data_IF_524102627561
#
_entry.id   IF_524102627561
#
_cell.length_a   1.000
_cell.length_b   1.000
_cell.length_c   1.000
_cell.angle_alpha   90.00
_cell.angle_beta   90.00
_cell.angle_gamma   90.00
#
_symmetry.space_group_name_H-M   'P 1'
#
loop_
_entity.id
_entity.type
_entity.pdbx_description
1 polymer ?
#
# COMPACT_ATOMS: atom_id res chain seq x y z
N UNK A 1 -10.41 0.51 10.34
CA UNK A 1 -8.75 -0.49 9.90
C UNK A 1 -8.46 -0.30 9.03
N UNK A 2 -9.46 -0.26 7.99
CA UNK A 2 -9.14 0.31 6.46
C UNK A 2 -8.55 1.70 7.07
N UNK A 3 -9.02 2.63 7.31
CA UNK A 3 -8.63 3.74 7.84
C UNK A 3 -6.92 3.86 8.14
N UNK A 4 -7.18 2.98 9.47
CA UNK A 4 -5.31 3.17 9.47
C UNK A 4 -4.21 2.30 8.98
N UNK A 5 -4.81 1.47 8.18
CA UNK A 5 -3.64 1.07 7.32
C UNK A 5 -3.74 1.71 5.87
N UNK A 6 -4.65 2.83 5.59
CA UNK A 6 -4.46 4.16 4.79
C UNK A 6 -3.54 4.88 5.05
N UNK A 7 -3.34 5.46 6.38
CA UNK A 7 -2.46 6.22 7.25
C UNK A 7 -1.31 5.75 7.14
N UNK A 8 -1.04 4.51 7.44
CA UNK A 8 0.20 3.60 7.06
C UNK A 8 0.99 4.03 5.77
N UNK A 9 0.00 3.67 4.83
CA UNK A 9 0.29 3.60 3.37
C UNK A 9 0.77 5.22 2.96
N UNK A 10 0.26 6.36 3.77
CA UNK A 10 0.33 7.74 3.60
C UNK A 10 1.50 8.25 4.17
N UNK A 11 1.96 7.97 5.64
CA UNK A 11 3.06 8.31 6.17
C UNK A 11 3.84 7.27 5.77
N UNK A 12 3.99 6.29 5.14
CA UNK A 12 4.69 5.37 4.87
C UNK A 12 6.52 6.10 4.71
N UNK A 13 8.35 5.80 5.47
CA UNK A 13 8.88 6.32 5.31
C UNK A 13 9.48 5.34 4.15
N UNK A 14 9.76 5.79 2.95
CA UNK A 14 9.96 5.31 1.79
C UNK A 14 11.73 4.69 1.54
N UNK A 15 12.51 5.67 2.47
CA UNK A 15 13.78 5.42 2.15
C UNK A 15 14.18 3.79 3.02
N UNK A 16 12.71 3.31 3.90
CA UNK A 16 13.14 1.83 4.15
C UNK A 16 13.28 1.00 3.36
N UNK A 17 12.63 1.38 1.89
CA UNK A 17 12.09 0.71 0.43
C UNK A 17 13.74 0.57 0.31
N UNK A 18 14.61 1.55 0.32
CA UNK A 18 15.91 2.07 -0.34
C UNK A 18 16.66 1.51 0.39
N UNK A 19 16.63 1.45 1.50
CA UNK A 19 18.17 0.98 2.46
C UNK A 19 18.71 -0.24 2.31
N UNK A 20 20.13 0.13 2.03
CA UNK A 20 20.86 -0.96 1.31
C UNK A 20 21.37 -2.38 2.46
N UNK A 21 21.76 -1.61 3.35
CA UNK A 21 22.29 -2.49 4.66
C UNK A 21 21.31 -3.05 5.32
N UNK A 22 20.58 -3.92 5.28
CA UNK A 22 19.48 -4.74 5.86
C UNK A 22 19.49 -6.29 5.66
N UNK A 23 18.87 -6.93 6.35
CA UNK A 23 18.53 -8.22 6.23
C UNK A 23 17.57 -8.62 5.41
N UNK A 24 17.26 -9.72 4.47
CA UNK A 24 16.22 -9.89 3.94
C UNK A 24 14.79 -10.14 4.68
N UNK A 25 14.76 -10.39 5.98
CA UNK A 25 13.80 -10.16 6.66
C UNK A 25 13.24 -9.02 7.37
N UNK A 26 13.87 -8.63 6.60
CA UNK A 26 13.53 -6.72 7.44
C UNK A 26 13.59 -6.06 6.34
N UNK A 27 13.27 -6.64 4.66
CA UNK A 27 12.93 -5.94 3.62
C UNK A 27 11.23 -5.54 3.79
N UNK A 28 10.96 -4.30 3.58
CA UNK A 28 9.78 -3.59 3.81
C UNK A 28 9.48 -2.79 2.48
N UNK A 29 8.30 -2.90 1.62
CA UNK A 29 8.12 -1.72 0.56
C UNK A 29 6.73 -1.25 0.77
N UNK A 30 6.48 -0.79 -0.58
CA UNK A 30 4.85 -0.44 -0.75
C UNK A 30 4.08 -1.54 -0.55
N UNK A 31 4.38 -2.80 -1.05
CA UNK A 31 3.54 -3.86 -1.14
C UNK A 31 2.78 -4.74 0.20
N UNK A 32 3.71 -4.48 1.18
CA UNK A 32 3.49 -4.48 2.14
C UNK A 32 2.43 -4.12 2.80
N UNK A 33 2.38 -2.40 2.60
CA UNK A 33 1.34 -1.44 2.92
C UNK A 33 -0.38 -1.50 2.09
N UNK A 34 0.24 -1.43 0.98
CA UNK A 34 -0.55 -2.07 -0.43
C UNK A 34 -1.42 -2.65 0.08
N UNK A 35 -0.84 -4.29 0.20
CA UNK A 35 -1.83 -5.35 1.16
C UNK A 35 -2.36 -4.91 2.07
N UNK A 36 -2.36 -3.87 2.78
CA UNK A 36 -3.40 -4.18 4.50
C UNK A 36 -4.50 -3.76 3.92
N UNK A 37 -4.76 -2.52 2.34
CA UNK A 37 -6.02 -2.17 1.66
C UNK A 37 -6.80 -3.06 1.25
N UNK A 38 -5.50 -3.69 0.32
CA UNK A 38 -6.44 -4.59 -0.62
C UNK A 38 -7.24 -6.04 0.16
N UNK A 39 -6.39 -5.86 0.88
CA UNK A 39 -6.43 -7.43 2.03
C UNK A 39 -7.95 -6.72 2.97
N UNK A 40 -8.03 -5.60 3.20
CA UNK A 40 -9.48 -5.10 4.20
C UNK A 40 -10.36 -4.93 2.96
N UNK A 41 -10.03 -4.54 2.36
CA UNK A 41 -11.47 -5.01 0.66
C UNK A 41 -11.87 -6.36 0.72
N UNK A 42 -10.73 -7.09 0.41
CA UNK A 42 -11.52 -8.67 0.68
C UNK A 42 -11.84 -8.94 1.77
N UNK A 43 -11.24 -8.91 3.33
CA UNK A 43 -11.90 -9.31 4.29
C UNK A 43 -13.40 -8.40 4.43
N UNK A 44 -14.09 -7.47 3.82
CA UNK A 44 -15.33 -7.11 3.41
C UNK A 44 -16.02 -7.20 2.66
N UNK A 45 -15.78 -7.64 1.50
CA UNK A 45 -16.43 -8.69 0.60
C UNK A 45 -16.79 -9.94 0.75
N UNK A 46 -15.63 -11.02 1.57
CA UNK A 46 -15.82 -12.29 1.83
C UNK A 46 -16.62 -12.35 3.34
N UNK A 47 -16.70 -11.22 4.66
CA UNK A 47 -17.25 -11.04 5.51
C UNK A 47 -18.56 -10.98 5.19
N UNK A 48 -18.95 -10.20 4.55
CA UNK A 48 -20.26 -9.94 4.55
C UNK A 48 -21.04 -10.93 3.66
N UNK A 49 -20.17 -12.26 2.92
CA UNK A 49 -21.20 -12.90 2.69
C UNK A 49 -20.77 -13.94 3.20
N UNK A 50 -20.34 -14.67 4.59
CA UNK A 50 -19.44 -15.00 5.60
C UNK A 50 -19.41 -14.52 7.02
N UNK A 51 -20.43 -13.72 7.70
CA UNK A 51 -20.16 -13.09 8.88
C UNK A 51 -19.52 -13.85 10.03
N UNK A 52 -19.42 -15.11 10.30
CA UNK A 52 -18.45 -15.57 11.09
C UNK A 52 -17.41 -15.48 11.10
N UNK A 53 -16.54 -15.33 9.97
CA UNK A 53 -15.08 -14.72 9.72
C UNK A 53 -14.76 -13.29 9.89
N UNK A 54 -15.80 -12.68 10.64
CA UNK A 54 -14.95 -11.31 10.67
C UNK A 54 -14.19 -11.04 11.85
N UNK A 55 -13.84 -11.92 12.92
CA UNK A 55 -13.27 -11.75 14.09
C UNK A 55 -11.86 -12.16 13.27
N UNK A 56 -12.04 -13.23 12.57
CA UNK A 56 -10.27 -14.04 12.05
C UNK A 56 -9.64 -13.12 10.57
N UNK A 57 -10.67 -12.26 9.93
CA UNK A 57 -10.84 -10.97 9.00
C UNK A 57 -9.86 -9.54 9.76
N UNK A 58 -10.91 -9.36 11.30
CA UNK A 58 -10.37 -8.35 11.68
C UNK A 58 -8.87 -8.00 11.97
N UNK A 59 -8.44 -9.46 12.87
CA UNK A 59 -6.97 -9.93 13.52
C UNK A 59 -5.78 -9.76 12.04
N UNK A 60 -6.58 -10.22 10.93
CA UNK A 60 -5.69 -9.99 10.29
C UNK A 60 -5.21 -8.51 9.32
N UNK A 61 -6.22 -7.85 9.51
CA UNK A 61 -6.11 -6.51 8.81
C UNK A 61 -4.86 -5.92 10.02
N UNK A 62 -5.47 -5.85 11.61
CA UNK A 62 -4.35 -5.21 12.52
C UNK A 62 -3.30 -6.06 12.13
N UNK A 63 -2.62 -7.18 12.09
CA UNK A 63 -1.51 -8.00 11.51
C UNK A 63 -0.46 -6.87 10.54
N UNK A 64 -1.47 -6.52 9.16
CA UNK A 64 -0.62 -5.40 8.40
C UNK A 64 -1.10 -4.09 9.45
N UNK A 65 -1.59 -3.75 10.14
CA UNK A 65 -1.21 -2.55 10.79
C UNK A 65 0.04 -2.41 11.76
N UNK A 66 0.28 -3.16 12.31
CA UNK A 66 1.12 -3.73 13.52
C UNK A 66 2.55 -3.64 12.80
N UNK A 67 2.68 -4.71 11.54
CA UNK A 67 4.00 -4.98 10.80
C UNK A 67 4.14 -3.63 10.14
N UNK A 68 3.49 -2.81 9.55
CA UNK A 68 4.00 -2.02 9.11
C UNK A 68 4.04 -0.78 9.72
N UNK A 69 3.38 -0.51 10.87
CA UNK A 69 3.80 0.59 12.00
C UNK A 69 5.00 0.82 12.52
N UNK A 70 6.24 0.26 12.05
CA UNK A 70 7.26 0.54 12.77
C UNK A 70 8.65 1.20 11.38
N UNK A 71 7.66 1.19 10.47
CA UNK A 71 8.25 2.12 9.20
C UNK A 71 7.27 3.82 8.74
N UNK A 72 6.26 3.70 9.14
CA UNK A 72 5.62 4.79 9.04
C UNK A 72 6.99 6.19 10.00
N UNK A 73 6.61 7.43 9.02
CA UNK A 73 7.22 8.68 9.78
C UNK A 73 5.46 9.37 10.57
N UNK A 74 5.71 9.80 11.75
CA UNK A 74 4.82 10.38 12.25
C UNK A 74 4.99 12.07 12.32
N UNK A 75 5.89 12.23 11.53
CA UNK A 75 5.99 14.01 11.57
C UNK A 75 5.46 14.19 9.92
N UNK A 76 5.22 13.27 9.08
CA UNK A 76 4.90 13.30 7.82
C UNK A 76 3.15 14.13 7.20
N UNK A 77 3.58 15.55 6.95
CA UNK A 77 2.05 16.09 6.15
C UNK A 77 1.43 14.80 5.37
N UNK A 78 0.96 14.01 5.46
CA UNK A 78 -0.14 13.34 4.48
C UNK A 78 -1.19 14.36 3.82
N UNK A 79 -1.41 15.76 4.34
CA UNK A 79 -2.72 16.18 3.86
C UNK A 79 -2.30 16.51 2.60
N UNK A 80 -1.37 16.50 2.10
CA UNK A 80 -0.99 17.53 0.45
C UNK A 80 -1.90 16.30 -0.50
N UNK A 81 -1.69 14.71 0.07
CA UNK A 81 -2.16 13.87 -1.09
C UNK A 81 -3.55 13.70 -1.19
N UNK A 82 -4.64 14.47 0.11
CA UNK A 82 -5.60 14.64 -0.18
C UNK A 82 -6.23 15.23 -1.44
N UNK A 83 -7.65 14.80 -2.04
CA UNK A 83 -7.83 15.75 -3.46
C UNK A 83 -9.28 16.28 -2.56
N UNK A 84 -9.18 17.75 -3.34
CA UNK A 84 -10.62 18.18 -2.98
C UNK A 84 -11.69 17.86 -3.91
N UNK A 85 -11.49 17.61 -4.87
CA UNK A 85 -12.38 16.41 -5.89
C UNK A 85 -12.69 14.97 -5.71
N UNK A 86 -13.01 14.16 -5.23
CA UNK A 86 -12.57 12.61 -5.11
C UNK A 86 -13.17 12.09 -6.22
N UNK A 87 -14.27 12.57 -6.81
CA UNK A 87 -14.51 11.82 -8.06
C UNK A 87 -12.83 11.77 -9.61
N UNK A 88 -13.22 13.24 -9.25
CA UNK A 88 -12.17 13.84 -10.20
C UNK A 88 -10.58 12.84 -10.18
N UNK A 89 -10.75 13.06 -9.04
CA UNK A 89 -9.00 12.47 -8.72
C UNK A 89 -9.26 10.98 -9.39
N UNK A 90 -9.92 9.98 -8.72
CA UNK A 90 -10.49 9.02 -9.21
C UNK A 90 -10.50 8.32 -10.49
N UNK A 91 -11.14 9.37 -10.90
CA UNK A 91 -10.87 9.09 -12.70
C UNK A 91 -9.91 9.46 -13.24
N UNK A 92 -8.87 9.94 -12.81
CA UNK A 92 -7.72 10.30 -13.35
C UNK A 92 -6.64 8.98 -12.90
N UNK A 93 -6.74 8.84 -11.85
CA UNK A 93 -6.18 7.30 -11.38
C UNK A 93 -6.50 6.06 -12.06
N UNK A 94 -7.93 6.15 -12.33
CA UNK A 94 -7.96 5.10 -13.16
C UNK A 94 -7.41 5.33 -14.44
N UNK A 95 -7.45 6.29 -15.02
CA UNK A 95 -7.19 6.42 -16.57
C UNK A 95 -5.29 6.34 -16.82
N UNK A 96 -4.87 6.41 -15.63
CA UNK A 96 -3.75 6.20 -15.32
C UNK A 96 -3.44 5.12 -15.05
N UNK A 97 -3.90 4.46 -14.74
CA UNK A 97 -3.92 2.70 -14.40
C UNK A 97 -4.25 2.09 -15.55
N UNK A 98 -4.75 2.34 -16.71
CA UNK A 98 -4.92 1.91 -17.97
C UNK A 98 -4.08 2.79 -18.89
N UNK A 99 -3.14 3.45 -18.91
CA UNK A 99 -2.14 4.32 -19.56
C UNK A 99 -1.23 4.84 -18.79
N UNK A 100 -0.39 3.75 -18.24
CA UNK A 100 0.81 4.33 -17.75
C UNK A 100 2.46 4.15 -17.93
N UNK A 101 2.51 3.38 -19.23
CA UNK A 101 3.83 2.79 -19.91
C UNK A 101 4.84 2.13 -18.95
N UNK A 102 4.27 1.34 -18.02
CA UNK A 102 4.96 0.61 -17.20
C UNK A 102 5.69 -0.69 -17.87
N UNK A 103 6.80 -0.61 -17.87
CA UNK A 103 7.22 -2.19 -18.72
C UNK A 103 7.06 -3.07 -17.76
N UNK A 104 7.07 -3.41 -16.63
CA UNK A 104 7.01 -3.89 -15.24
C UNK A 104 5.59 -4.92 -14.74
N UNK A 105 5.01 -5.76 -15.93
CA UNK A 105 3.76 -6.36 -15.41
C UNK A 105 3.25 -6.48 -14.27
N UNK A 106 3.91 -6.88 -13.31
CA UNK A 106 3.57 -6.63 -11.76
C UNK A 106 3.10 -5.58 -11.11
N UNK A 107 3.96 -4.64 -11.69
CA UNK A 107 3.75 -2.97 -11.12
C UNK A 107 2.36 -2.69 -11.67
N UNK A 108 1.89 -3.02 -12.55
CA UNK A 108 0.48 -2.45 -13.46
C UNK A 108 -0.68 -3.12 -13.17
N UNK A 109 -0.15 -4.94 -12.74
CA UNK A 109 -1.07 -4.92 -12.06
C UNK A 109 -1.59 -4.89 -10.50
N UNK A 110 0.01 -4.85 -9.65
CA UNK A 110 -0.45 -3.99 -8.69
C UNK A 110 -1.41 -2.43 -8.55
N UNK A 111 -1.45 -1.58 -9.41
CA UNK A 111 -1.91 -0.84 -9.08
C UNK A 111 -3.07 -0.82 -9.73
N UNK A 112 -3.07 -1.68 -10.68
CA UNK A 112 -5.01 -2.34 -11.04
C UNK A 112 -5.79 -2.83 -9.52
N UNK A 113 -5.15 -3.46 -9.14
CA UNK A 113 -5.81 -3.98 -7.77
C UNK A 113 -6.21 -3.20 -7.04
N UNK A 114 -5.09 -2.21 -6.77
CA UNK A 114 -5.31 -1.48 -5.66
C UNK A 114 -6.45 -0.53 -6.15
N UNK A 115 -6.42 0.61 -7.48
CA UNK A 115 -7.34 1.45 -7.73
C UNK A 115 -9.03 0.52 -7.52
N UNK A 116 -9.15 -0.90 -8.38
CA UNK A 116 -9.98 -1.12 -8.34
C UNK A 116 -10.70 -1.48 -6.91
N UNK A 117 -9.83 -2.15 -6.01
CA UNK A 117 -10.33 -2.11 -4.46
C UNK A 117 -10.97 -0.72 -3.40
N UNK A 118 -9.85 0.53 -4.12
CA UNK A 118 -10.50 1.82 -3.38
C UNK A 118 -11.55 2.15 -4.21
N UNK A 119 -11.83 1.66 -5.91
CA UNK A 119 -13.32 2.27 -5.92
C UNK A 119 -14.46 1.70 -5.39
N UNK A 120 -14.16 0.54 -5.04
CA UNK A 120 -15.48 -0.34 -4.20
C UNK A 120 -15.41 0.44 -2.62
N UNK A 121 -14.42 0.40 -1.73
CA UNK A 121 -14.53 0.96 -1.03
C UNK A 121 -15.12 2.46 -0.78
N UNK A 122 -14.56 3.01 -1.56
CA UNK A 122 -15.32 4.50 -2.03
C UNK A 122 -16.59 4.29 -1.77
N UNK A 123 -17.29 3.63 -2.52
CA UNK A 123 -18.98 3.19 -2.50
C UNK A 123 -19.52 3.06 -1.01
N UNK A 124 -18.53 2.41 -0.54
CA UNK A 124 -19.65 2.10 0.99
C UNK A 124 -19.00 2.58 2.11
N UNK A 125 -17.81 3.01 1.85
CA UNK A 125 -17.28 3.68 3.12
C UNK A 125 -17.73 5.34 3.45
N UNK A 126 -17.16 6.06 4.48
CA UNK A 126 -17.73 7.50 4.98
C UNK A 126 -16.89 8.27 3.77
N UNK A 127 -17.32 9.51 3.76
CA UNK A 127 -16.61 10.45 3.11
C UNK A 127 -15.03 10.64 3.75
N UNK A 128 -14.63 10.44 4.70
CA UNK A 128 -13.25 10.75 5.45
C UNK A 128 -12.47 9.73 5.06
N UNK A 129 -13.32 8.29 5.65
CA UNK A 129 -12.03 7.50 4.98
C UNK A 129 -12.11 7.06 4.31
N UNK A 130 -12.75 7.46 2.91
CA UNK A 130 -12.56 7.57 1.16
C UNK A 130 -11.87 8.43 0.91
N UNK A 131 -11.78 9.56 1.38
CA UNK A 131 -10.61 10.76 1.49
C UNK A 131 -9.01 9.97 1.34
N UNK A 132 -9.10 9.70 3.03
CA UNK A 132 -7.57 9.06 3.10
C UNK A 132 -7.21 7.55 2.43
N UNK A 133 -8.04 6.66 1.84
CA UNK A 133 -8.00 5.42 0.91
C UNK A 133 -7.05 6.00 -0.58
N UNK A 134 -7.99 7.06 -1.12
CA UNK A 134 -7.85 7.47 -2.56
C UNK A 134 -6.47 8.59 -2.63
N UNK A 135 -6.07 9.37 -1.36
CA UNK A 135 -4.69 10.18 -1.08
C UNK A 135 -3.64 8.67 -0.59
N UNK A 136 -3.91 7.92 0.07
CA UNK A 136 -3.14 6.50 0.21
C UNK A 136 -2.84 6.30 -1.44
N UNK A 137 -3.75 5.91 -2.24
CA UNK A 137 -3.83 5.23 -3.53
C UNK A 137 -2.90 6.50 -4.79
N UNK A 138 -3.35 7.41 -4.23
CA UNK A 138 -2.30 8.40 -5.63
C UNK A 138 -1.49 8.53 -4.55
N UNK A 139 -0.89 8.35 -3.71
CA UNK A 139 0.61 8.61 -3.34
C UNK A 139 1.52 7.35 -3.50
N UNK A 140 0.67 6.54 -3.76
CA UNK A 140 1.43 4.86 -4.07
C UNK A 140 1.69 5.38 -5.43
N UNK A 141 0.92 5.47 -6.29
CA UNK A 141 0.83 5.44 -8.13
C UNK A 141 1.72 6.46 -8.17
N UNK A 142 1.65 7.45 -7.73
CA UNK A 142 2.49 9.02 -7.83
C UNK A 142 3.64 9.22 -7.72
N UNK A 143 3.96 8.04 -6.07
CA UNK A 143 5.62 8.50 -5.79
C UNK A 143 6.26 7.92 -6.71
N UNK A 144 7.37 8.42 -7.03
CA UNK A 144 8.68 8.17 -8.02
C UNK A 144 9.33 6.74 -7.14
N UNK A 145 8.82 5.54 -7.65
CA UNK A 145 9.94 4.37 -7.24
C UNK A 145 11.25 3.82 -7.66
N UNK A 146 12.23 3.48 -6.81
CA UNK A 146 13.37 3.33 -7.89
C UNK A 146 13.33 1.74 -8.18
N UNK A 147 14.09 1.06 -9.16
CA UNK A 147 13.27 0.19 -9.79
C UNK A 147 14.08 -0.87 -9.81
N UNK A 148 15.48 -1.12 -9.49
CA UNK A 148 16.50 -1.76 -9.25
C UNK A 148 17.47 -1.25 -7.82
N UNK A 149 17.47 -2.20 -7.25
CA UNK A 149 18.43 -2.02 -6.07
C UNK A 149 19.73 -3.23 -5.88
N UNK A 150 20.50 -2.82 -7.30
CA UNK A 150 21.83 -3.96 -7.19
C UNK A 150 22.44 -3.65 -6.18
N UNK A 151 22.61 -2.57 -5.37
CA UNK A 151 23.79 -2.95 -3.75
C UNK A 151 23.44 -3.05 -2.93
N UNK A 152 21.81 -3.13 -2.39
CA UNK A 152 21.06 -4.13 -1.53
C UNK A 152 20.86 -5.72 -1.82
N UNK A 153 20.80 -6.11 -3.27
CA UNK A 153 21.30 -7.06 -3.69
C UNK A 153 22.26 -7.86 -3.71
N UNK A 154 23.39 -7.29 -3.73
CA UNK A 154 24.68 -7.74 -3.81
C UNK A 154 25.32 -8.27 -2.27
N UNK A 155 25.00 -6.72 -1.38
CA UNK A 155 24.80 -7.14 -0.03
C UNK A 155 24.23 -8.03 0.55
N UNK A 156 23.21 -8.61 0.02
CA UNK A 156 21.92 -9.77 0.74
C UNK A 156 22.69 -10.92 0.51
N UNK A 157 22.94 -11.25 -0.83
CA UNK A 157 23.86 -12.03 -1.48
C UNK A 157 25.23 -12.42 -0.96
N UNK A 158 26.20 -10.84 -0.75
CA UNK A 158 27.04 -11.76 -0.08
C UNK A 158 26.95 -12.11 1.83
N UNK A 159 25.89 -11.65 2.45
CA UNK A 159 25.70 -11.90 3.57
C UNK A 159 24.71 -13.28 3.72
N UNK A 160 24.02 -13.52 2.77
CA UNK A 160 23.38 -14.91 2.68
C UNK A 160 24.78 -16.10 2.38
N UNK A 161 25.76 -15.77 1.38
CA UNK A 161 27.06 -16.83 1.46
C UNK A 161 27.68 -17.03 2.68
N UNK A 162 27.74 -15.90 3.13
CA UNK A 162 28.74 -15.40 4.55
C UNK A 162 28.23 -16.58 5.50
N UNK A 163 27.28 -16.99 5.71
CA UNK A 163 26.06 -17.73 7.12
C UNK A 163 26.29 -19.27 6.58
N UNK A 164 26.53 -19.57 5.11
CA UNK A 164 26.55 -20.78 4.53
C UNK A 164 27.90 -21.91 5.28
#
# INVERSE_FOLDING_TARGET
>A
MLEANARNLLTYDIEHQYAVHVSVSSNVGWLDFTHGLTFANAVRQTCTRYPDLWPQGLLQIACFLGLNGAFVDSSADYREWIADDLPQQLARLLARVTDHGQAEYIVSVQWLKLIVAMREELRHGSSETGALVLAATKRFIESPQRRRQVRRTAYQSLKFVARA
#
